data_IF_175711899295
#
_entry.id   IF_175711899295
#
_cell.length_a   1.000
_cell.length_b   1.000
_cell.length_c   1.000
_cell.angle_alpha   90.00
_cell.angle_beta   90.00
_cell.angle_gamma   90.00
#
_symmetry.space_group_name_H-M   'P 1'
#
loop_
_entity.id
_entity.type
_entity.pdbx_description
1 polymer ?
#
# COMPACT_ATOMS: atom_id res chain seq x y z
N UNK A 1 35.03 -2.54 -8.72
CA UNK A 1 33.54 -1.94 -8.79
C UNK A 1 31.96 -3.24 -8.31
N UNK A 2 31.71 -3.45 -7.29
CA UNK A 2 31.16 -4.70 -6.84
C UNK A 2 29.26 -4.25 -7.22
N UNK A 3 29.06 -4.84 -8.51
CA UNK A 3 27.38 -4.61 -8.76
C UNK A 3 26.71 -5.13 -7.02
N UNK A 4 25.94 -4.30 -6.32
CA UNK A 4 25.31 -5.08 -4.85
C UNK A 4 24.08 -5.12 -5.77
N UNK A 5 23.67 -5.98 -6.13
CA UNK A 5 22.54 -6.81 -6.05
C UNK A 5 21.84 -6.85 -5.22
N UNK A 6 20.34 -6.24 -5.05
CA UNK A 6 19.59 -6.24 -3.41
C UNK A 6 19.59 -8.05 -3.60
N UNK A 7 19.92 -8.79 -2.68
CA UNK A 7 19.67 -9.48 -1.86
C UNK A 7 18.43 -9.79 -2.14
N UNK A 8 18.05 -11.61 -2.40
CA UNK A 8 16.22 -11.96 -2.55
C UNK A 8 15.62 -11.63 -1.40
N UNK A 9 16.11 -11.73 -0.09
CA UNK A 9 15.57 -11.62 1.30
C UNK A 9 15.38 -10.29 0.98
N UNK A 10 16.19 -9.10 0.97
CA UNK A 10 15.80 -7.67 0.99
C UNK A 10 15.07 -7.41 -0.49
N UNK A 11 14.36 -7.32 -0.94
CA UNK A 11 13.50 -8.15 -2.01
C UNK A 11 12.39 -7.70 -1.39
N UNK A 12 11.86 -9.17 -0.50
CA UNK A 12 11.22 -9.63 0.18
C UNK A 12 10.41 -8.86 1.29
N UNK A 13 11.83 -8.48 1.83
CA UNK A 13 11.33 -7.32 2.99
C UNK A 13 10.95 -6.23 2.59
N UNK A 14 10.95 -5.73 1.54
CA UNK A 14 10.92 -4.28 0.80
C UNK A 14 9.24 -4.51 0.82
N UNK A 15 9.25 -5.90 0.19
CA UNK A 15 7.54 -6.08 -0.49
C UNK A 15 6.34 -6.47 0.80
N UNK A 16 7.04 -7.08 1.79
CA UNK A 16 6.35 -7.14 3.24
C UNK A 16 6.01 -5.46 3.44
N UNK A 17 7.37 -4.61 3.65
CA UNK A 17 6.71 -3.74 4.13
C UNK A 17 5.56 -2.10 3.42
N UNK A 18 6.08 -2.90 1.86
CA UNK A 18 4.95 -1.75 1.41
C UNK A 18 3.22 -2.45 1.26
N UNK A 19 3.31 -3.52 1.65
CA UNK A 19 1.96 -3.85 2.00
C UNK A 19 1.07 -3.60 3.02
N UNK A 20 2.22 -3.89 4.23
CA UNK A 20 1.97 -3.20 5.90
C UNK A 20 1.12 -2.18 6.37
N UNK A 21 2.58 -1.23 5.28
CA UNK A 21 2.46 0.45 5.74
C UNK A 21 2.22 1.11 4.09
N UNK A 22 1.20 1.07 3.82
CA UNK A 22 0.48 2.10 2.75
C UNK A 22 0.84 3.72 3.62
N UNK A 23 2.02 3.89 3.43
CA UNK A 23 2.18 4.85 1.97
C UNK A 23 3.87 4.82 1.56
N UNK A 24 4.77 3.58 2.26
CA UNK A 24 5.80 3.40 2.22
C UNK A 24 6.37 3.24 0.51
N UNK A 25 5.67 2.34 -0.04
CA UNK A 25 5.95 2.51 -1.64
C UNK A 25 6.16 3.82 -2.56
N UNK A 26 5.42 5.00 -1.85
CA UNK A 26 5.88 5.83 -2.32
C UNK A 26 7.27 6.53 -1.84
N UNK A 27 7.75 6.21 -1.22
CA UNK A 27 9.11 6.31 -0.35
C UNK A 27 10.17 6.18 -1.41
N UNK A 28 9.80 4.66 -2.21
CA UNK A 28 10.98 3.86 -2.88
C UNK A 28 10.67 4.30 -4.21
N UNK A 29 9.44 4.89 -4.43
CA UNK A 29 8.96 5.41 -5.71
C UNK A 29 10.10 6.57 -5.79
N UNK A 30 10.22 7.40 -5.33
CA UNK A 30 10.80 8.67 -5.47
C UNK A 30 12.32 8.46 -5.03
N UNK A 31 12.32 7.70 -4.62
CA UNK A 31 14.33 6.59 -4.32
C UNK A 31 14.88 6.76 -5.20
N UNK A 32 14.21 5.50 -6.21
CA UNK A 32 14.57 5.13 -7.55
C UNK A 32 14.18 5.90 -8.78
N UNK A 33 12.90 6.30 -8.50
CA UNK A 33 13.20 7.24 -10.10
C UNK A 33 14.05 8.06 -10.11
N UNK A 34 14.80 8.72 -9.06
CA UNK A 34 16.41 9.43 -9.71
C UNK A 34 17.73 8.28 -9.52
N UNK A 35 17.45 7.20 -9.85
CA UNK A 35 18.50 6.31 -10.28
C UNK A 35 18.89 6.37 -11.42
N UNK A 36 19.88 6.45 -12.04
CA UNK A 36 20.58 5.96 -13.10
C UNK A 36 20.13 4.78 -14.23
N UNK A 37 19.98 4.32 -13.26
CA UNK A 37 20.20 2.24 -13.87
C UNK A 37 18.47 2.40 -14.31
N UNK A 38 18.42 1.74 -15.40
CA UNK A 38 17.12 1.43 -16.45
C UNK A 38 15.97 0.23 -14.89
N UNK A 39 17.00 -0.24 -14.57
CA UNK A 39 16.06 -1.65 -13.84
C UNK A 39 15.82 -0.86 -12.17
N UNK A 40 16.67 -0.24 -11.91
CA UNK A 40 16.22 0.83 -10.51
C UNK A 40 15.23 1.63 -10.61
N UNK A 41 15.07 1.86 -11.76
CA UNK A 41 13.61 2.87 -12.13
C UNK A 41 12.31 2.00 -12.63
N UNK A 42 12.32 1.07 -13.26
CA UNK A 42 11.78 0.11 -12.95
C UNK A 42 10.92 -0.80 -11.86
N UNK A 43 11.55 -0.95 -10.46
CA UNK A 43 11.62 -1.00 -9.54
C UNK A 43 10.91 0.52 -8.45
N UNK A 44 11.16 1.77 -9.18
CA UNK A 44 10.26 2.37 -8.39
C UNK A 44 8.50 2.88 -9.27
N UNK A 45 8.28 1.97 -10.04
CA UNK A 45 7.39 2.14 -11.25
C UNK A 45 6.21 0.99 -10.69
N UNK A 46 6.88 -0.26 -10.37
CA UNK A 46 6.58 -1.28 -9.74
C UNK A 46 5.93 -0.99 -8.17
N UNK A 47 6.50 -0.01 -7.28
CA UNK A 47 6.28 0.10 -5.81
C UNK A 47 5.58 1.16 -6.03
N UNK A 48 5.20 1.99 -6.86
CA UNK A 48 4.16 2.91 -7.09
C UNK A 48 2.62 2.59 -7.65
N UNK A 49 2.56 1.30 -8.44
CA UNK A 49 1.37 0.53 -8.81
C UNK A 49 1.06 -0.12 -7.90
N UNK A 50 1.81 -1.08 -7.05
CA UNK A 50 1.44 -1.59 -5.78
C UNK A 50 0.77 -0.95 -5.19
N UNK A 51 1.21 0.54 -4.68
CA UNK A 51 0.92 1.40 -3.69
C UNK A 51 -0.64 2.00 -4.14
N UNK A 52 -0.96 2.45 -5.53
CA UNK A 52 -1.99 2.60 -5.46
C UNK A 52 -2.99 0.82 -5.52
N UNK A 53 -2.63 0.34 -5.90
CA UNK A 53 -3.51 -1.42 -5.97
C UNK A 53 -4.06 -1.31 -4.48
N UNK A 54 -2.66 -0.97 -3.34
CA UNK A 54 -3.19 -1.06 -2.33
C UNK A 54 -3.82 -0.41 -1.48
N UNK A 55 -3.95 1.24 -1.58
CA UNK A 55 -4.79 2.37 -1.66
C UNK A 55 -5.98 1.63 -1.70
N UNK A 56 -6.44 1.18 -3.01
CA UNK A 56 -7.44 0.74 -3.56
C UNK A 56 -8.38 -0.18 -2.61
N UNK A 57 -7.41 -1.10 -2.51
CA UNK A 57 -8.41 -2.14 -1.63
C UNK A 57 -8.50 -1.91 -0.41
N UNK A 58 -7.18 -1.11 0.59
CA UNK A 58 -7.36 -0.35 1.97
C UNK A 58 -8.82 0.38 2.02
N UNK A 59 -9.48 1.35 1.21
CA UNK A 59 -10.18 2.22 0.85
C UNK A 59 -12.25 1.01 0.65
N UNK A 60 -11.69 0.06 -0.16
CA UNK A 60 -12.47 -0.53 -0.10
C UNK A 60 -13.11 -1.57 1.08
N UNK A 61 -12.15 -1.96 2.01
CA UNK A 61 -12.03 -3.16 3.22
C UNK A 61 -13.01 -1.57 4.22
N UNK A 62 -12.45 -0.86 4.25
CA UNK A 62 -12.98 0.18 5.14
C UNK A 62 -13.90 0.76 5.02
N UNK A 63 -14.39 1.20 3.76
CA UNK A 63 -15.63 1.20 3.42
C UNK A 63 -16.84 0.18 4.03
N UNK A 64 -16.52 -0.96 3.82
CA UNK A 64 -17.33 -2.47 3.85
C UNK A 64 -17.22 -2.77 5.16
N UNK A 65 -16.50 -1.99 6.29
CA UNK A 65 -15.94 -2.31 7.61
C UNK A 65 -17.68 -0.69 7.79
N UNK A 66 -17.69 0.29 7.58
CA UNK A 66 -18.17 1.32 7.89
C UNK A 66 -19.86 0.88 7.60
N UNK A 67 -19.86 0.73 6.25
CA UNK A 67 -20.68 -0.08 5.70
C UNK A 67 -21.59 -0.78 7.09
N UNK A 68 -20.85 -1.97 7.57
CA UNK A 68 -20.97 -2.60 8.18
C UNK A 68 -21.70 -2.66 9.58
N UNK A 69 -20.63 -1.64 10.22
CA UNK A 69 -21.19 -0.96 11.40
C UNK A 69 -22.51 0.22 11.62
N UNK A 70 -22.72 0.82 10.41
CA UNK A 70 -23.53 1.76 10.63
C UNK A 70 -24.87 0.33 10.25
N UNK A 71 -24.76 -0.63 9.77
CA UNK A 71 -26.10 -1.76 9.30
C UNK A 71 -26.35 -1.98 11.09
N UNK A 72 -24.95 -2.76 11.60
CA UNK A 72 -25.00 -2.54 12.92
C UNK A 72 -26.05 -1.74 13.73
N UNK A 73 -25.63 -0.33 14.01
CA UNK A 73 -26.40 0.77 14.53
C UNK A 73 -27.68 0.79 14.53
N UNK A 74 -27.95 0.87 13.03
CA UNK A 74 -29.44 1.17 12.73
C UNK A 74 -30.23 -0.47 13.18
N UNK A 75 -29.66 -1.45 13.12
CA UNK A 75 -30.26 -2.36 13.32
C UNK A 75 -30.71 -2.31 15.26
N UNK A 76 -29.91 -1.81 16.03
CA UNK A 76 -30.46 -1.69 17.32
C UNK A 76 -31.60 -0.13 17.41
N UNK A 77 -31.44 0.33 16.47
CA UNK A 77 -32.86 1.61 16.74
C UNK A 77 -31.36 2.74 17.86
N UNK A 78 -30.80 2.54 17.33
CA UNK A 78 -30.21 4.29 17.89
C UNK A 78 -30.06 5.23 17.16
N UNK A 79 -31.14 5.11 15.99
CA UNK A 79 -31.31 6.15 15.12
C UNK A 79 -32.37 7.04 14.34
N UNK A 80 -33.26 6.45 15.88
CA UNK A 80 -34.95 7.81 15.98
C UNK A 80 -34.90 7.96 17.22
N UNK A 81 -34.85 8.86 18.13
CA UNK A 81 -34.41 9.48 18.93
C UNK A 81 -34.78 10.82 19.42
N UNK A 82 -35.70 11.10 18.40
CA UNK A 82 -35.46 12.72 18.66
C UNK A 82 -36.97 13.27 17.86
#
# INVERSE_FOLDING_TARGET
MESNELSSFQKVKIYLLSIVLTPLGLYWFFKYLKSPSSQNRMVGYISLVLTLVSLIVTIMVASSYIKSLNNYLNGYGVGMGF
#
